data_IF_369140207619
#
_entry.id   IF_369140207619
#
_cell.length_a   1.000
_cell.length_b   1.000
_cell.length_c   1.000
_cell.angle_alpha   90.00
_cell.angle_beta   90.00
_cell.angle_gamma   90.00
#
_symmetry.space_group_name_H-M   'P 1'
#
loop_
_entity.id
_entity.type
_entity.pdbx_description
1 polymer ?
#
# COMPACT_ATOMS: atom_id res chain seq x y z
N UNK A 1 -14.58 3.89 13.58
CA UNK A 1 -12.69 4.09 13.17
C UNK A 1 -12.10 3.56 12.19
N UNK A 2 -11.11 4.10 11.76
CA UNK A 2 -10.26 3.32 10.24
C UNK A 2 -9.46 2.25 11.46
N UNK A 3 -9.92 1.37 10.60
CA UNK A 3 -8.67 0.11 10.58
C UNK A 3 -7.37 0.67 10.42
N UNK A 4 -6.35 -0.79 10.98
CA UNK A 4 -5.14 -0.12 10.78
C UNK A 4 -4.67 -1.76 9.96
N UNK A 5 -3.78 -1.43 8.43
CA UNK A 5 -3.54 -2.08 7.57
C UNK A 5 -1.83 -1.72 7.56
N UNK A 6 -1.38 -2.74 7.62
CA UNK A 6 0.23 -3.06 6.95
C UNK A 6 0.34 -3.17 5.69
N UNK A 7 1.08 -2.03 4.74
CA UNK A 7 1.54 -2.32 3.72
C UNK A 7 2.67 -2.63 3.27
N UNK A 8 2.90 -3.86 2.46
CA UNK A 8 4.42 -4.28 1.90
C UNK A 8 5.28 -3.84 1.25
N UNK A 9 6.33 -3.69 0.72
CA UNK A 9 7.38 -3.17 0.63
C UNK A 9 7.08 -2.99 -1.43
N UNK A 10 6.35 -4.46 -1.77
CA UNK A 10 6.02 -5.06 -2.68
C UNK A 10 4.72 -3.87 -3.32
N UNK A 11 4.01 -3.25 -2.55
CA UNK A 11 2.64 -2.33 -2.60
C UNK A 11 3.04 -1.15 -2.71
N UNK A 12 4.37 -0.82 -2.16
CA UNK A 12 4.41 0.85 -1.71
C UNK A 12 6.06 1.18 -3.11
N UNK A 13 5.79 -0.21 -3.81
CA UNK A 13 6.82 0.57 -4.48
C UNK A 13 6.44 0.75 -6.21
N UNK A 14 5.35 0.33 -6.59
CA UNK A 14 4.69 1.49 -7.84
C UNK A 14 4.34 2.37 -7.54
N UNK A 15 4.85 3.52 -8.11
CA UNK A 15 4.61 5.15 -7.09
C UNK A 15 2.80 5.35 -7.86
N UNK A 16 2.08 4.91 -8.84
CA UNK A 16 0.57 5.14 -9.19
C UNK A 16 -0.15 4.28 -7.91
N UNK A 17 0.69 3.32 -7.51
CA UNK A 17 -0.35 2.24 -6.50
C UNK A 17 0.34 3.01 -5.52
N UNK A 18 0.92 3.29 -4.92
CA UNK A 18 1.51 4.29 -3.62
C UNK A 18 0.79 5.32 -3.34
N UNK A 19 0.80 6.07 -4.27
CA UNK A 19 0.01 7.44 -4.50
C UNK A 19 -1.47 7.13 -4.57
N UNK A 20 -2.33 6.37 -4.84
CA UNK A 20 -3.52 6.15 -4.70
C UNK A 20 -4.05 5.43 -3.28
N UNK A 21 -3.02 4.76 -2.75
CA UNK A 21 -3.36 3.92 -1.59
C UNK A 21 -3.34 5.06 -0.05
N UNK A 22 -2.09 6.16 -0.15
CA UNK A 22 -1.90 7.09 0.46
C UNK A 22 -2.93 7.93 0.69
N UNK A 23 -3.80 8.52 -1.09
CA UNK A 23 -5.11 9.50 -0.71
C UNK A 23 -6.04 8.95 -0.18
N UNK A 24 -6.05 7.60 -0.38
CA UNK A 24 -7.48 6.78 0.44
C UNK A 24 -7.14 7.01 1.89
N UNK A 25 -6.17 6.83 2.20
CA UNK A 25 -5.71 6.64 3.78
C UNK A 25 -5.92 8.26 4.04
N UNK A 26 -5.67 9.30 3.54
CA UNK A 26 -5.95 10.80 3.74
C UNK A 26 -7.41 11.24 4.02
N UNK A 27 -8.10 10.15 3.28
CA UNK A 27 -9.37 10.45 3.74
C UNK A 27 -10.33 9.35 5.25
N UNK A 28 -8.94 9.28 5.77
CA UNK A 28 -9.46 8.30 7.35
C UNK A 28 -10.30 6.88 7.25
N UNK A 29 -10.39 6.67 5.77
CA UNK A 29 -11.30 5.16 5.77
C UNK A 29 -10.19 4.01 6.51
N UNK A 30 -8.97 3.85 6.30
CA UNK A 30 -8.25 2.87 6.81
C UNK A 30 -6.65 3.78 7.56
N UNK A 31 -5.89 3.08 8.32
CA UNK A 31 -4.73 3.82 8.51
C UNK A 31 -3.63 3.18 8.46
N UNK A 32 -2.27 3.44 7.21
CA UNK A 32 -1.90 2.76 6.45
C UNK A 32 -0.33 2.09 8.04
N UNK A 33 -0.24 1.47 7.44
CA UNK A 33 1.70 1.00 8.32
C UNK A 33 2.21 0.48 7.60
N UNK A 34 3.64 0.69 7.68
CA UNK A 34 5.04 0.02 7.56
C UNK A 34 6.12 0.17 8.69
N UNK A 35 7.16 -0.88 8.05
CA UNK A 35 7.84 -0.61 9.19
C UNK A 35 9.26 -0.27 8.28
N UNK A 36 10.33 0.26 9.56
CA UNK A 36 11.51 0.81 8.65
C UNK A 36 12.34 -0.08 8.11
N UNK A 37 12.32 -1.49 8.24
CA UNK A 37 12.76 -2.82 7.33
C UNK A 37 12.13 -2.57 5.73
N UNK A 38 10.63 -2.42 5.48
CA UNK A 38 9.94 -2.00 4.30
C UNK A 38 10.48 -1.30 4.21
N UNK A 39 10.41 0.40 4.76
CA UNK A 39 11.20 1.66 4.08
C UNK A 39 12.11 1.54 3.75
N UNK A 40 13.54 0.56 3.91
CA UNK A 40 14.94 0.76 4.04
C UNK A 40 14.76 -0.33 2.55
N UNK A 41 13.99 -1.37 2.49
CA UNK A 41 14.23 -2.61 1.04
C UNK A 41 13.15 -1.65 -0.26
N UNK A 42 12.49 -0.88 0.49
CA UNK A 42 11.53 0.03 -0.84
C UNK A 42 12.93 1.44 -1.44
N UNK A 43 13.75 1.69 -0.21
CA UNK A 43 14.85 2.77 -0.88
C UNK A 43 15.74 1.88 -1.78
N UNK A 44 16.66 0.49 -1.45
CA UNK A 44 16.95 -0.04 -2.25
C UNK A 44 16.14 -0.75 -3.76
N UNK A 45 15.19 -0.91 -3.67
CA UNK A 45 14.48 -1.27 -4.96
C UNK A 45 14.64 0.31 -5.34
N UNK A 46 14.04 1.32 -5.23
CA UNK A 46 14.08 2.28 -5.73
C UNK A 46 15.11 3.06 -6.66
N UNK A 47 16.29 2.56 -5.58
CA UNK A 47 17.71 3.12 -6.71
C UNK A 47 18.05 2.09 -7.16
N UNK A 48 17.75 1.29 -7.90
CA UNK A 48 17.95 0.68 -8.79
C UNK A 48 17.37 0.76 -10.19
N UNK A 49 16.67 2.15 -9.98
CA UNK A 49 15.51 2.74 -11.43
C UNK A 49 15.11 3.80 -11.79
N UNK A 50 15.78 4.81 -10.41
CA UNK A 50 15.46 5.81 -10.45
C UNK A 50 16.46 6.63 -9.48
N UNK A 51 17.40 7.97 -9.51
CA UNK A 51 17.77 8.65 -8.77
C UNK A 51 18.29 8.71 -7.30
N UNK A 52 19.19 8.18 -6.68
CA UNK A 52 19.10 7.85 -5.16
C UNK A 52 18.20 9.45 -4.26
N UNK A 53 18.45 10.41 -4.46
CA UNK A 53 17.75 12.00 -4.16
C UNK A 53 16.32 12.00 -4.72
N UNK A 54 16.09 11.09 -5.46
CA UNK A 54 14.53 11.08 -6.55
C UNK A 54 13.87 9.75 -5.23
N UNK A 55 14.67 8.82 -5.05
CA UNK A 55 14.05 7.80 -4.14
C UNK A 55 13.58 8.27 -2.66
N UNK A 56 15.10 8.62 -2.28
CA UNK A 56 14.69 9.77 -0.47
C UNK A 56 13.35 9.99 -0.84
N UNK A 57 13.56 11.63 -1.11
CA UNK A 57 12.67 12.58 -1.80
C UNK A 57 11.44 11.67 -1.50
N UNK A 58 10.88 10.83 -2.30
CA UNK A 58 9.69 9.87 -2.38
C UNK A 58 9.47 8.96 -0.92
N UNK A 59 10.50 8.70 -0.86
CA UNK A 59 10.11 8.34 1.00
C UNK A 59 10.04 9.05 2.20
N UNK A 60 10.58 10.48 2.22
CA UNK A 60 10.78 11.20 3.11
C UNK A 60 8.96 11.95 2.72
N UNK A 61 8.97 12.02 1.91
CA UNK A 61 7.27 12.34 1.29
C UNK A 61 5.87 11.44 2.26
N UNK A 62 6.45 10.13 1.74
CA UNK A 62 5.29 9.19 2.28
C UNK A 62 5.48 9.44 3.86
N UNK A 63 6.43 8.99 4.83
CA UNK A 63 7.03 9.49 5.83
C UNK A 63 6.35 10.70 6.54
N UNK A 64 6.64 11.84 6.04
CA UNK A 64 6.20 12.81 6.72
C UNK A 64 4.77 12.68 6.61
N UNK A 65 4.14 12.23 5.70
CA UNK A 65 2.52 12.23 5.26
C UNK A 65 1.79 11.38 6.74
N UNK A 66 2.65 10.98 6.77
CA UNK A 66 1.89 9.59 7.60
C UNK A 66 2.87 9.44 8.50
N UNK A 67 3.07 10.31 9.71
CA UNK A 67 4.19 10.02 10.92
C UNK A 67 3.77 8.69 11.86
N UNK A 68 2.68 8.55 12.15
CA UNK A 68 2.13 7.43 12.41
C UNK A 68 2.07 6.07 12.21
N UNK A 69 2.69 6.24 10.50
CA UNK A 69 2.54 4.81 10.52
C UNK A 69 3.94 3.86 10.69
N UNK A 70 4.97 4.36 10.95
CA UNK A 70 6.19 3.51 11.11
C UNK A 70 6.05 2.58 12.79
N UNK A 71 5.88 1.74 11.89
CA UNK A 71 6.39 0.38 13.31
C UNK A 71 7.47 0.16 13.74
N UNK A 72 7.64 0.00 14.88
CA UNK A 72 9.01 -0.38 15.58
C UNK A 72 8.90 -1.06 17.01
N UNK A 73 9.89 -2.00 17.62
CA UNK A 73 9.99 -2.58 18.39
C UNK A 73 9.21 -3.99 18.23
N UNK A 74 9.05 -4.18 17.17
CA UNK A 74 8.66 -5.95 16.36
C UNK A 74 10.19 -6.99 16.95
N UNK A 75 10.80 -6.31 16.12
CA UNK A 75 12.40 -7.43 16.04
C UNK A 75 12.33 -8.23 16.65
N UNK A 76 11.78 -8.58 18.52
CA UNK A 76 12.16 -9.99 19.13
C UNK A 76 10.49 -10.49 18.87
N UNK A 77 9.83 -10.33 18.45
CA UNK A 77 8.71 -11.30 17.49
C UNK A 77 9.51 -11.91 15.94
N UNK A 78 10.45 -11.46 15.55
CA UNK A 78 10.62 -12.04 14.01
C UNK A 78 10.73 -12.93 13.94
N UNK A 79 11.79 -13.93 15.30
CA UNK A 79 12.15 -15.45 14.94
C UNK A 79 11.39 -16.67 15.50
N UNK A 80 10.29 -15.81 16.16
CA UNK A 80 8.85 -16.60 16.40
C UNK A 80 8.11 -16.81 15.33
N UNK A 81 8.08 -16.00 14.26
CA UNK A 81 7.42 -15.91 12.73
C UNK A 81 7.32 -17.67 11.77
N UNK A 82 6.33 -17.61 11.91
CA UNK A 82 6.73 -19.28 10.66
C UNK A 82 6.40 -19.15 9.30
N UNK A 83 5.85 -17.90 8.72
CA UNK A 83 6.12 -17.18 6.99
C UNK A 83 7.23 -17.64 6.41
N UNK A 84 7.38 -17.13 5.00
CA UNK A 84 8.63 -17.45 4.85
C UNK A 84 9.98 -16.23 5.34
N UNK A 85 11.09 -16.96 5.75
CA UNK A 85 11.80 -15.93 6.11
C UNK A 85 12.18 -14.78 6.15
N UNK A 86 12.18 -14.36 4.74
CA UNK A 86 12.66 -12.86 4.23
C UNK A 86 11.36 -11.61 4.35
N UNK A 87 10.32 -12.53 4.87
CA UNK A 87 8.89 -11.96 5.19
C UNK A 87 8.64 -12.10 6.59
N UNK A 88 9.31 -12.29 7.94
CA UNK A 88 9.15 -12.67 8.94
C UNK A 88 8.96 -10.86 9.41
N UNK A 89 9.59 -10.27 9.18
CA UNK A 89 9.56 -8.89 9.69
C UNK A 89 7.94 -8.56 9.50
N UNK A 90 7.97 -8.59 8.57
CA UNK A 90 6.33 -8.07 7.64
C UNK A 90 5.61 -8.93 8.87
N UNK A 91 5.25 -9.69 8.99
CA UNK A 91 4.79 -10.48 9.87
C UNK A 91 4.74 -10.01 11.43
N UNK A 92 6.17 -9.37 11.80
CA UNK A 92 5.95 -9.46 13.32
C UNK A 92 5.63 -8.06 13.29
N UNK A 93 6.29 -7.12 12.53
CA UNK A 93 5.44 -5.49 12.71
C UNK A 93 4.11 -5.29 12.64
N UNK A 94 3.81 -6.10 11.49
CA UNK A 94 1.85 -5.71 11.38
C UNK A 94 1.23 -6.77 12.71
N UNK A 95 1.72 -7.73 13.24
CA UNK A 95 0.98 -8.19 14.48
C UNK A 95 1.52 -7.42 15.94
N UNK A 96 2.72 -6.52 15.78
CA UNK A 96 3.12 -5.88 16.55
C UNK A 96 2.43 -4.35 16.90
N UNK A 97 1.65 -4.16 15.65
CA UNK A 97 0.93 -3.05 15.02
C UNK A 97 -0.92 -2.91 15.60
N UNK A 98 -1.06 -4.21 15.79
CA UNK A 98 -1.92 -4.57 15.85
C UNK A 98 -3.13 -4.51 14.48
N UNK A 99 -2.37 -4.59 13.42
CA UNK A 99 -2.65 -4.59 12.44
C UNK A 99 -3.86 -6.13 11.78
N UNK A 100 -4.87 -6.08 11.45
CA UNK A 100 -5.62 -7.48 11.12
C UNK A 100 -5.32 -7.76 9.49
N UNK A 101 -4.85 -7.06 8.81
CA UNK A 101 -4.56 -7.25 7.59
C UNK A 101 -3.03 -6.69 7.29
N UNK A 102 -2.60 -7.55 6.27
CA UNK A 102 -2.06 -7.25 5.18
C UNK A 102 -2.06 -7.44 4.03
N UNK A 103 -1.48 -5.76 2.90
CA UNK A 103 -1.42 -5.45 1.95
C UNK A 103 -0.15 -5.85 1.03
N UNK A 104 -0.10 -7.28 0.23
CA UNK A 104 1.12 -7.56 -0.05
C UNK A 104 0.71 -8.26 -1.62
N UNK A 105 1.04 -8.20 -2.55
CA UNK A 105 1.53 -9.29 -3.75
C UNK A 105 1.39 -10.61 -3.80
N UNK A 106 2.23 -10.31 -2.81
CA UNK A 106 3.28 -11.97 -2.34
C UNK A 106 2.53 -12.94 -1.53
N UNK A 107 1.23 -13.15 -1.37
CA UNK A 107 -0.05 -14.28 -0.74
C UNK A 107 0.75 -15.53 -0.18
N UNK A 108 1.56 -16.18 -1.41
CA UNK A 108 1.76 -17.31 -0.97
C UNK A 108 2.92 -17.52 0.12
N UNK A 109 3.39 -16.01 0.49
CA UNK A 109 5.00 -15.99 1.70
C UNK A 109 4.39 -16.16 2.98
N UNK A 110 2.86 -16.17 3.23
CA UNK A 110 1.96 -16.26 4.12
C UNK A 110 1.18 -17.24 3.96
N UNK A 111 1.23 -18.38 4.71
CA UNK A 111 0.42 -19.07 4.47
C UNK A 111 -0.40 -19.12 5.43
N UNK A 112 -1.95 -19.79 5.41
CA UNK A 112 -2.71 -19.27 6.53
C UNK A 112 -2.20 -20.00 7.32
N UNK A 113 -1.54 -21.14 7.95
CA UNK A 113 -1.45 -21.47 9.56
C UNK A 113 -0.36 -20.59 10.21
N UNK A 114 0.44 -19.72 9.33
CA UNK A 114 1.11 -18.73 9.99
C UNK A 114 0.19 -17.27 10.50
N UNK A 115 -0.87 -17.15 10.16
CA UNK A 115 -1.46 -16.43 10.21
C UNK A 115 -2.47 -16.64 11.02
N UNK A 116 -3.26 -17.47 11.30
CA UNK A 116 -4.26 -18.19 12.01
C UNK A 116 -4.35 -17.49 13.56
N UNK A 117 -2.67 -17.64 14.25
CA UNK A 117 -2.47 -16.98 15.85
C UNK A 117 -2.33 -15.88 16.22
N UNK A 118 -2.42 -15.03 14.79
CA UNK A 118 -2.29 -13.45 15.33
C UNK A 118 -3.88 -12.94 14.20
N UNK A 119 -4.95 -13.53 14.37
CA UNK A 119 -6.19 -13.14 13.73
C UNK A 119 -5.96 -12.19 12.59
N UNK A 120 -4.91 -12.57 11.93
CA UNK A 120 -4.22 -11.87 10.33
C UNK A 120 -4.70 -12.62 9.31
N UNK A 121 -5.06 -11.36 8.35
CA UNK A 121 -5.65 -11.57 6.52
C UNK A 121 -4.91 -11.02 6.03
N UNK A 122 -4.11 -11.84 4.60
CA UNK A 122 -3.49 -11.41 3.88
C UNK A 122 -4.44 -11.15 2.50
N UNK A 123 -4.31 -9.98 2.10
CA UNK A 123 -4.91 -9.16 0.49
C UNK A 123 -4.14 -8.84 -0.22
N UNK A 124 -4.38 -9.14 -1.50
CA UNK A 124 -3.87 -8.79 -2.51
C UNK A 124 -4.16 -6.73 -2.51
N UNK A 125 -3.24 -6.41 -3.51
CA UNK A 125 -3.52 -4.90 -3.59
C UNK A 125 -4.83 -4.46 -4.34
N UNK A 126 -5.30 -5.49 -5.67
CA UNK A 126 -6.68 -5.75 -6.30
C UNK A 126 -7.67 -6.09 -5.39
N UNK A 127 -7.72 -6.78 -4.60
CA UNK A 127 -8.61 -7.21 -3.59
C UNK A 127 -8.88 -5.85 -2.34
N UNK A 128 -7.55 -5.59 -2.23
CA UNK A 128 -8.09 -4.49 -0.97
C UNK A 128 -8.60 -3.19 -1.71
N UNK A 129 -7.89 -2.41 -2.80
CA UNK A 129 -8.80 -1.63 -3.52
C UNK A 129 -9.95 -1.57 -3.91
N UNK A 130 -10.41 -2.85 -4.33
CA UNK A 130 -11.79 -3.35 -4.49
C UNK A 130 -12.54 -3.30 -3.78
N UNK A 131 -12.32 -3.91 -2.18
CA UNK A 131 -13.00 -3.67 -0.56
C UNK A 131 -13.10 -2.24 -0.40
N UNK A 132 -12.12 -1.57 -1.10
CA UNK A 132 -12.22 0.59 -0.71
C UNK A 132 -13.37 1.05 -1.31
N UNK A 133 -13.21 0.89 -3.01
CA UNK A 133 -14.07 1.08 -3.54
C UNK A 133 -15.75 0.72 -3.42
N UNK A 134 -15.82 -0.40 -3.12
CA UNK A 134 -17.37 -0.78 -2.18
C UNK A 134 -17.85 -0.24 -0.54
N UNK A 135 -17.05 -0.01 -0.22
CA UNK A 135 -17.24 0.61 1.34
C UNK A 135 -17.08 2.10 1.16
N UNK A 136 -15.99 2.39 0.47
CA UNK A 136 -16.05 4.36 0.73
C UNK A 136 -15.50 4.67 -1.02
N UNK A 137 -17.00 4.52 -1.66
CA UNK A 137 -16.60 5.24 -3.23
C UNK A 137 -16.10 6.81 -3.35
N UNK A 138 -16.59 7.38 -2.46
CA UNK A 138 -16.72 8.86 -2.08
C UNK A 138 -15.17 9.34 -2.41
N UNK A 139 -14.50 8.34 -0.87
CA UNK A 139 -12.73 8.49 -0.89
C UNK A 139 -11.98 8.17 -1.92
N UNK A 140 -12.64 6.78 -2.41
CA UNK A 140 -11.57 6.24 -3.72
C UNK A 140 -12.03 7.03 -4.95
N UNK A 141 -13.11 7.87 -5.14
CA UNK A 141 -13.74 8.77 -6.40
C UNK A 141 -12.52 10.02 -6.18
N UNK A 142 -12.58 10.83 -5.31
CA UNK A 142 -11.50 11.58 -4.82
C UNK A 142 -9.74 11.55 -4.88
N UNK A 143 -9.73 10.68 -4.49
CA UNK A 143 -8.20 10.08 -4.50
C UNK A 143 -7.52 10.06 -6.15
N UNK A 144 -8.44 9.26 -6.85
CA UNK A 144 -7.98 8.87 -8.26
C UNK A 144 -8.17 10.20 -8.86
N UNK A 145 -9.11 11.30 -8.62
CA UNK A 145 -9.16 12.84 -9.27
C UNK A 145 -8.25 13.45 -9.08
N UNK A 146 -7.54 13.72 -7.60
CA UNK A 146 -6.72 14.59 -7.25
C UNK A 146 -5.25 13.83 -7.52
N UNK A 147 -5.23 12.56 -7.70
CA UNK A 147 -4.19 11.94 -8.49
C UNK A 147 -3.74 11.93 -9.69
N UNK A 148 -4.81 12.85 -10.84
CA UNK A 148 -4.73 13.07 -11.89
C UNK A 148 -4.27 14.87 -11.74
N UNK A 149 -5.08 15.50 -10.54
CA UNK A 149 -5.16 16.97 -11.04
C UNK A 149 -3.99 17.82 -9.99
N UNK A 150 -3.19 16.71 -9.62
CA UNK A 150 -1.94 17.33 -8.89
C UNK A 150 -0.88 17.09 -9.06
N UNK A 151 -0.86 15.93 -9.96
CA UNK A 151 0.08 15.97 -11.15
C UNK A 151 0.27 16.46 -12.57
N UNK A 152 1.31 17.49 -12.26
CA UNK A 152 0.86 18.47 -13.41
C UNK A 152 2.22 18.39 -14.62
N UNK A 153 3.33 17.38 -14.16
CA UNK A 153 4.72 17.21 -15.00
C UNK A 153 5.24 15.79 -15.13
N UNK A 154 4.69 15.47 -16.51
CA UNK A 154 3.98 15.24 -17.18
C UNK A 154 2.22 15.54 -16.77
N UNK A 155 1.62 15.22 -17.21
CA UNK A 155 0.21 16.03 -16.86
C UNK A 155 -0.49 14.54 -17.19
N UNK A 156 -1.01 13.65 -15.91
CA UNK A 156 -1.46 12.31 -15.60
C UNK A 156 -3.10 12.43 -15.65
N UNK A 157 -3.36 11.59 -17.21
CA UNK A 157 -4.78 11.83 -17.51
C UNK A 157 -5.05 10.30 -17.11
N UNK A 158 -6.14 10.63 -16.96
CA UNK A 158 -7.13 8.98 -16.43
C UNK A 158 -6.57 7.69 -17.05
N UNK A 159 -6.87 7.95 -18.43
CA UNK A 159 -6.42 7.01 -19.16
C UNK A 159 -4.96 6.12 -19.03
N UNK A 160 -3.82 7.28 -18.57
CA UNK A 160 -2.73 6.91 -18.12
C UNK A 160 -2.10 6.50 -16.83
N UNK A 161 -2.90 7.46 -16.20
CA UNK A 161 -3.60 6.59 -14.68
C UNK A 161 -4.12 5.55 -14.25
N UNK A 162 -4.97 4.91 -15.09
CA UNK A 162 -5.39 3.27 -15.04
C UNK A 162 -4.17 2.60 -15.66
N UNK A 163 -3.78 2.72 -17.06
CA UNK A 163 -2.80 2.06 -17.74
C UNK A 163 -1.40 1.82 -16.88
N UNK A 164 -1.36 2.56 -15.66
CA UNK A 164 0.08 2.08 -14.70
C UNK A 164 -0.42 1.85 -13.39
N UNK A 165 -1.68 1.70 -12.93
CA UNK A 165 -2.69 1.61 -12.24
C UNK A 165 -2.68 -0.37 -12.64
N UNK A 166 -3.17 -1.06 -14.10
CA UNK A 166 -3.27 -2.02 -14.12
C UNK A 166 -1.31 -2.83 -14.32
N UNK A 167 -0.78 -2.18 -14.29
CA UNK A 167 0.38 -2.22 -14.77
C UNK A 167 1.10 -2.72 -13.01
N UNK A 168 1.02 -1.71 -12.31
CA UNK A 168 1.13 -1.97 -10.80
C UNK A 168 0.27 -3.55 -10.27
N UNK A 169 -0.52 -4.06 -11.02
CA UNK A 169 -1.03 -5.47 -10.28
C UNK A 169 -2.41 -5.03 -10.01
N UNK A 170 -3.42 -4.21 -10.65
CA UNK A 170 -4.43 -3.91 -9.92
C UNK A 170 -5.73 -3.90 -10.80
N UNK A 171 -5.73 -4.81 -12.03
CA UNK A 171 -6.66 -4.83 -13.01
C UNK A 171 -8.03 -4.68 -12.55
N UNK A 172 -8.43 -5.57 -11.78
CA UNK A 172 -10.02 -5.69 -11.33
C UNK A 172 -10.43 -4.70 -10.85
N UNK A 173 -9.87 -3.91 -9.74
CA UNK A 173 -9.71 -2.56 -9.42
C UNK A 173 -10.17 -1.59 -10.41
N UNK A 174 -9.03 -1.52 -11.31
CA UNK A 174 -9.45 -0.15 -12.75
C UNK A 174 -10.36 -0.94 -13.28
N UNK A 175 -10.55 -2.17 -13.90
CA UNK A 175 -12.09 -2.54 -14.66
C UNK A 175 -13.20 -1.59 -13.79
N UNK A 176 -13.20 -2.32 -12.64
CA UNK A 176 -14.56 -1.30 -11.60
C UNK A 176 -14.12 -0.08 -11.41
N UNK A 177 -13.31 0.42 -11.22
CA UNK A 177 -13.28 2.04 -11.16
C UNK A 177 -13.44 2.74 -12.39
N UNK A 178 -14.01 2.39 -13.55
CA UNK A 178 -14.17 2.78 -14.86
C UNK A 178 -15.58 2.56 -14.95
N UNK A 179 -15.94 1.94 -14.86
CA UNK A 179 -17.28 1.50 -14.42
C UNK A 179 -18.27 2.32 -13.51
N UNK A 180 -18.08 2.41 -12.00
CA UNK A 180 -18.19 3.14 -11.23
C UNK A 180 -18.02 4.56 -10.75
N UNK A 181 -16.58 4.87 -11.15
CA UNK A 181 -16.09 6.26 -10.83
C UNK A 181 -16.51 7.12 -12.19
N UNK A 182 -17.39 8.03 -11.98
CA UNK A 182 -17.52 9.00 -12.89
C UNK A 182 -16.34 10.38 -12.74
N UNK A 183 -15.17 10.52 -13.68
CA UNK A 183 -14.68 11.84 -13.52
C UNK A 183 -15.48 13.05 -14.03
N UNK A 184 -16.03 13.63 -13.49
CA UNK A 184 -16.77 15.05 -14.12
C UNK A 184 -15.57 15.56 -14.07
N UNK A 185 -15.18 16.43 -15.68
CA UNK A 185 -14.70 17.39 -16.20
C UNK A 185 -14.93 18.87 -15.35
#
# INVERSE_FOLDING_TARGET
MAFPAFLDTCVLYPAALTDLLLRIAEHEVYRPHWSPDVVAELQRNLAKVVAEEAARRRIDAMCRAFPEASVTGYESLVDGMTCDPKDRHVLAAATHSGCQVIVTANIKDFPAESLTPYDMTVVTPDDFLLDQLDLYPGAVRSALIGQCQDTRRPQLTRSTLFSSLERAGVPRFVAEARRKVSFVD
#
